data_IF_801585361660
#
_entry.id   IF_801585361660
#
_cell.length_a   1.000
_cell.length_b   1.000
_cell.length_c   1.000
_cell.angle_alpha   90.00
_cell.angle_beta   90.00
_cell.angle_gamma   90.00
#
_symmetry.space_group_name_H-M   'P 1'
#
loop_
_entity.id
_entity.type
_entity.pdbx_description
1 polymer ?
#
# COMPACT_ATOMS: atom_id res chain seq x y z
N UNK A 1 -0.99 -1.61 6.76
CA UNK A 1 -1.95 -2.63 5.83
C UNK A 1 -2.41 -3.27 6.40
N UNK A 2 -3.28 -3.80 5.73
CA UNK A 2 -5.17 -4.51 6.05
C UNK A 2 -4.00 -5.95 6.31
N UNK A 3 -4.44 -7.03 7.18
CA UNK A 3 -3.80 -8.12 7.43
C UNK A 3 -5.02 -9.09 6.74
N UNK A 4 -6.20 -8.99 6.30
CA UNK A 4 -6.59 -9.65 5.34
C UNK A 4 -8.39 -8.70 4.97
N UNK A 5 -8.87 -9.87 5.07
CA UNK A 5 -10.98 -9.23 4.96
C UNK A 5 -11.15 -8.07 6.04
N UNK A 6 -11.17 -6.82 5.65
CA UNK A 6 -11.79 -5.81 6.39
C UNK A 6 -12.98 -4.81 5.76
N UNK A 7 -13.70 -4.47 7.16
CA UNK A 7 -15.10 -3.57 6.71
C UNK A 7 -14.33 -2.20 7.15
N UNK A 8 -14.61 -1.08 5.83
CA UNK A 8 -14.43 -0.45 6.20
C UNK A 8 -15.98 0.53 6.46
N UNK A 9 -16.39 1.23 7.61
CA UNK A 9 -17.74 1.72 8.44
C UNK A 9 -17.85 3.26 8.41
N UNK A 10 -19.45 4.02 8.58
CA UNK A 10 -19.62 5.35 8.46
C UNK A 10 -19.22 5.50 9.91
N UNK A 11 -18.89 4.55 10.60
CA UNK A 11 -18.71 4.97 12.17
C UNK A 11 -17.71 4.06 13.48
N UNK A 12 -17.88 4.78 14.34
CA UNK A 12 -16.76 3.84 15.22
C UNK A 12 -17.56 2.47 15.84
N UNK A 13 -18.21 1.61 15.06
CA UNK A 13 -19.12 0.64 15.85
C UNK A 13 -19.32 -0.38 14.98
N UNK A 14 -19.53 -1.85 15.48
CA UNK A 14 -19.62 -2.75 14.76
C UNK A 14 -21.19 -2.59 13.79
N UNK A 15 -22.21 -1.69 14.50
CA UNK A 15 -23.25 -1.49 14.25
C UNK A 15 -23.62 -0.44 12.77
N UNK A 16 -22.62 0.10 12.71
CA UNK A 16 -22.51 1.45 12.19
C UNK A 16 -22.46 0.33 9.80
N UNK A 17 -23.16 1.13 9.68
CA UNK A 17 -23.19 0.76 7.70
C UNK A 17 -21.75 0.68 7.45
N UNK A 18 -21.95 -0.56 6.84
CA UNK A 18 -20.54 -0.56 6.06
C UNK A 18 -20.62 0.36 4.43
N UNK A 19 -19.35 0.77 4.20
CA UNK A 19 -18.48 2.03 2.91
C UNK A 19 -18.64 0.70 2.05
N UNK A 20 -17.29 0.09 2.24
CA UNK A 20 -16.82 -0.98 1.55
C UNK A 20 -16.25 -2.04 2.02
N UNK A 21 -16.03 -3.21 0.98
CA UNK A 21 -15.44 -4.12 1.83
C UNK A 21 -14.51 -4.78 1.11
N UNK A 22 -12.92 -4.59 2.03
CA UNK A 22 -11.65 -4.71 1.20
C UNK A 22 -11.50 -6.30 1.59
N UNK A 23 -10.81 -6.78 0.78
CA UNK A 23 -10.69 -8.65 0.20
C UNK A 23 -9.03 -8.82 0.12
N UNK A 24 -8.17 -7.61 0.31
CA UNK A 24 -7.28 -7.72 -0.06
C UNK A 24 -5.92 -7.79 1.06
N UNK A 25 -5.20 -8.89 1.19
CA UNK A 25 -4.16 -8.84 2.37
C UNK A 25 -3.07 -7.81 1.83
N UNK A 26 -2.20 -6.87 2.54
CA UNK A 26 -1.31 -6.02 2.23
C UNK A 26 -2.18 -4.86 1.81
N UNK A 27 -3.22 -4.30 1.79
CA UNK A 27 -4.07 -2.78 1.25
C UNK A 27 -3.34 -1.72 2.10
N UNK A 28 -3.12 -0.97 1.46
CA UNK A 28 -2.20 -0.09 2.52
C UNK A 28 -3.67 0.82 2.42
N UNK A 29 -3.58 1.84 4.00
CA UNK A 29 -4.37 2.65 4.45
C UNK A 29 -3.39 3.93 4.55
N UNK A 30 -4.07 5.10 4.71
CA UNK A 30 -3.53 6.11 5.39
C UNK A 30 -4.51 6.17 6.97
N UNK A 31 -3.53 6.59 8.04
CA UNK A 31 -4.31 6.23 9.44
C UNK A 31 -4.65 8.05 9.36
N UNK A 32 -5.69 8.09 9.88
CA UNK A 32 -5.77 9.99 9.78
C UNK A 32 -6.17 10.06 11.50
N UNK A 33 -6.52 9.02 11.80
CA UNK A 33 -6.80 9.37 13.29
C UNK A 33 -7.09 7.92 14.28
N UNK A 34 -6.98 8.26 15.87
CA UNK A 34 -7.33 6.46 15.68
C UNK A 34 -8.45 7.02 17.61
N UNK A 35 -9.46 6.33 17.88
CA UNK A 35 -10.17 6.35 19.00
C UNK A 35 -10.53 4.85 19.48
N UNK A 36 -10.52 4.35 20.56
CA UNK A 36 -10.72 3.41 21.40
C UNK A 36 -11.39 1.97 20.65
N UNK A 37 -10.04 1.56 19.98
CA UNK A 37 -9.75 0.42 19.02
C UNK A 37 -10.13 0.16 17.54
N UNK A 38 -10.48 1.53 17.55
CA UNK A 38 -11.08 1.93 16.14
C UNK A 38 -10.01 2.75 15.08
N UNK A 39 -9.50 2.44 13.75
CA UNK A 39 -9.08 3.77 13.15
C UNK A 39 -9.88 4.74 12.45
N UNK A 40 -9.68 5.65 12.27
CA UNK A 40 -10.20 6.54 10.80
C UNK A 40 -9.21 6.42 10.06
N UNK A 41 -9.36 6.01 8.55
CA UNK A 41 -8.66 5.40 7.25
C UNK A 41 -8.99 6.28 6.30
N UNK A 42 -8.36 6.79 5.09
CA UNK A 42 -8.03 7.05 3.81
C UNK A 42 -7.46 5.78 2.71
N UNK A 43 -8.08 5.63 1.65
CA UNK A 43 -8.14 4.98 1.05
C UNK A 43 -7.15 5.64 0.05
N UNK A 44 -5.85 5.15 0.00
CA UNK A 44 -4.94 6.44 -1.23
C UNK A 44 -5.26 6.42 -2.57
N UNK A 45 -5.82 4.97 -2.97
CA UNK A 45 -6.52 5.41 -4.35
C UNK A 45 -7.24 6.01 -4.96
N UNK A 46 -8.66 6.18 -3.98
CA UNK A 46 -9.87 6.63 -4.44
C UNK A 46 -10.44 7.82 -3.38
N UNK A 47 -9.40 7.75 -2.51
CA UNK A 47 -10.01 9.26 -1.60
C UNK A 47 -11.16 8.94 -0.30
N UNK A 48 -11.62 7.52 -0.23
CA UNK A 48 -12.79 6.79 0.53
C UNK A 48 -12.29 7.37 1.90
N UNK A 49 -12.78 7.66 3.08
CA UNK A 49 -12.79 7.57 4.34
C UNK A 49 -13.59 7.25 4.86
N UNK A 50 -13.49 6.42 6.30
CA UNK A 50 -14.22 5.66 6.75
C UNK A 50 -13.26 5.03 8.46
N UNK A 51 -14.39 4.31 8.59
CA UNK A 51 -13.61 3.48 10.59
C UNK A 51 -13.65 2.45 10.03
N UNK A 52 -11.91 1.71 10.53
CA UNK A 52 -11.68 0.20 10.58
C UNK A 52 -11.42 -0.54 11.94
N UNK A 53 -11.54 -1.40 12.43
CA UNK A 53 -10.95 -1.66 13.57
C UNK A 53 -9.31 -1.94 13.53
N UNK A 54 -8.88 -1.60 14.43
CA UNK A 54 -7.35 -1.55 14.98
C UNK A 54 -6.61 -2.73 14.74
N UNK A 55 -7.55 -3.61 14.93
CA UNK A 55 -6.85 -5.15 14.71
C UNK A 55 -6.53 -5.70 13.82
N UNK A 56 -7.62 -5.04 12.66
CA UNK A 56 -7.07 -5.20 11.17
C UNK A 56 -5.93 -4.93 10.09
N UNK A 57 -4.67 -4.10 10.85
CA UNK A 57 -3.92 -3.85 10.75
C UNK A 57 -2.94 -4.53 11.29
N UNK A 58 -1.99 -4.47 9.72
CA UNK A 58 -0.20 -5.15 10.24
C UNK A 58 0.42 -3.70 10.22
N UNK A 59 1.96 -3.72 11.22
CA UNK A 59 2.53 -2.91 10.88
C UNK A 59 3.51 -3.08 9.42
N UNK A 60 3.84 -3.65 8.86
CA UNK A 60 3.67 -4.39 7.48
C UNK A 60 3.50 -3.57 6.70
N UNK A 61 4.32 -2.65 5.53
CA UNK A 61 4.32 -2.05 4.34
C UNK A 61 3.97 -2.57 3.18
N UNK A 62 3.54 -2.37 2.29
CA UNK A 62 2.72 -2.50 1.21
C UNK A 62 2.85 -0.85 0.39
N UNK A 63 2.74 -1.41 -1.21
CA UNK A 63 2.74 -0.05 -1.95
C UNK A 63 1.88 -0.68 -3.29
N UNK A 64 1.00 0.18 -4.04
CA UNK A 64 0.27 -0.23 -4.94
C UNK A 64 0.65 0.54 -6.34
N UNK A 65 0.81 0.26 -7.33
CA UNK A 65 1.64 0.88 -8.60
C UNK A 65 0.74 1.46 -9.26
N UNK A 66 0.67 3.20 -9.48
CA UNK A 66 -0.40 3.86 -9.81
C UNK A 66 -0.13 4.34 -11.02
N UNK A 67 1.11 4.65 -11.82
CA UNK A 67 1.09 4.78 -12.76
C UNK A 67 0.55 4.71 -13.66
N UNK A 68 0.07 5.58 -15.08
CA UNK A 68 -0.30 5.25 -16.21
C UNK A 68 0.34 5.46 -17.60
N UNK A 69 1.03 4.10 -18.58
CA UNK A 69 0.25 2.80 -18.45
C UNK A 69 0.85 1.90 -17.71
N UNK A 70 1.98 2.04 -17.24
CA UNK A 70 3.02 1.29 -16.53
C UNK A 70 3.84 2.19 -15.84
N UNK A 71 4.63 1.07 -15.22
CA UNK A 71 5.82 1.80 -14.30
C UNK A 71 7.12 0.52 -14.22
N UNK A 72 8.31 1.23 -14.45
CA UNK A 72 9.68 -0.27 -14.42
C UNK A 72 10.11 -0.18 -12.94
N UNK A 73 10.72 -1.66 -12.70
CA UNK A 73 10.87 -2.09 -11.61
C UNK A 73 12.30 -2.15 -12.05
N UNK A 74 13.52 -1.57 -11.44
CA UNK A 74 14.80 -1.75 -11.69
C UNK A 74 15.75 -2.20 -10.72
N UNK A 75 17.08 -2.61 -11.24
CA UNK A 75 17.95 -3.14 -10.62
C UNK A 75 18.35 -2.59 -9.63
N UNK A 76 18.45 -1.28 -9.35
CA UNK A 76 19.01 -0.08 -8.92
C UNK A 76 18.69 1.14 -9.01
N UNK A 77 18.50 2.47 -8.29
CA UNK A 77 18.70 3.88 -8.34
C UNK A 77 18.71 4.50 -9.44
N UNK A 78 20.46 3.94 -10.07
CA UNK A 78 20.39 4.51 -11.34
C UNK A 78 19.54 3.84 -12.56
N UNK A 79 18.80 3.09 -12.23
CA UNK A 79 18.38 2.49 -13.69
C UNK A 79 19.13 1.72 -14.99
N UNK A 80 19.95 0.39 -14.60
CA UNK A 80 20.94 0.28 -15.26
C UNK A 80 20.46 -0.90 -15.81
N UNK A 81 19.32 -1.30 -15.50
CA UNK A 81 18.79 -2.89 -15.71
C UNK A 81 17.05 -2.84 -15.42
N UNK A 82 16.49 -2.76 -16.09
CA UNK A 82 14.92 -3.03 -16.14
C UNK A 82 14.53 -4.87 -15.72
N UNK A 83 14.18 -4.55 -14.68
CA UNK A 83 13.44 -5.86 -14.30
C UNK A 83 12.31 -6.22 -14.19
N UNK A 84 11.69 -5.67 -14.11
CA UNK A 84 10.18 -5.84 -14.29
C UNK A 84 9.59 -4.38 -15.13
N UNK A 85 8.15 -4.99 -15.62
CA UNK A 85 7.14 -4.02 -16.07
C UNK A 85 5.64 -4.16 -15.28
N UNK A 86 5.79 -3.03 -14.35
CA UNK A 86 3.82 -3.41 -13.37
C UNK A 86 3.26 -2.46 -14.34
N UNK A 87 1.96 -2.86 -14.35
CA UNK A 87 1.03 -2.26 -14.71
C UNK A 87 0.39 -1.81 -13.38
N UNK A 88 -0.25 -0.56 -13.42
CA UNK A 88 -1.51 -0.05 -12.63
C UNK A 88 -2.11 -1.06 -11.62
N UNK A 89 -1.94 -0.72 -10.55
CA UNK A 89 -3.00 -1.68 -9.42
C UNK A 89 -2.29 -2.90 -8.92
N UNK A 90 -0.54 -3.03 -9.23
CA UNK A 90 -0.13 -4.12 -8.94
C UNK A 90 0.42 -3.83 -7.13
N UNK A 91 0.02 -4.97 -6.53
CA UNK A 91 0.49 -4.96 -5.04
C UNK A 91 1.76 -5.67 -4.71
N UNK A 92 2.87 -4.73 -3.59
CA UNK A 92 4.35 -5.33 -3.61
C UNK A 92 4.31 -4.71 -1.93
N UNK A 93 5.20 -5.50 -1.61
CA UNK A 93 6.18 -5.31 -0.23
C UNK A 93 6.79 -4.25 -0.31
N UNK A 94 6.87 -3.56 0.40
CA UNK A 94 7.65 -2.59 0.63
C UNK A 94 8.89 -2.72 1.77
N UNK A 95 10.11 -3.09 1.16
CA UNK A 95 11.20 -3.51 1.97
C UNK A 95 12.08 -1.87 2.71
N UNK A 96 12.40 -1.15 1.97
CA UNK A 96 12.60 0.38 2.38
C UNK A 96 12.87 1.39 1.29
N UNK A 97 12.30 2.32 1.49
CA UNK A 97 12.48 3.69 0.88
C UNK A 97 13.32 4.83 1.82
N UNK A 98 13.60 5.14 0.20
CA UNK A 98 14.65 6.71 0.42
C UNK A 98 13.79 7.60 0.24
N UNK A 99 14.28 8.95 -0.16
CA UNK A 99 13.36 10.04 -0.82
C UNK A 99 12.72 10.33 -1.95
N UNK A 100 13.24 9.51 -2.62
CA UNK A 100 12.69 9.40 -4.10
C UNK A 100 12.26 8.14 -4.88
N UNK A 101 13.03 6.79 -4.04
CA UNK A 101 12.80 5.21 -4.65
C UNK A 101 12.55 4.24 -3.32
N UNK A 102 11.43 3.45 -4.07
CA UNK A 102 11.33 2.46 -2.27
C UNK A 102 11.70 1.00 -3.50
N UNK A 103 12.32 0.41 -2.32
CA UNK A 103 12.32 -1.36 -3.10
C UNK A 103 11.86 -1.74 -2.77
N UNK A 104 10.69 -2.87 -3.64
CA UNK A 104 9.96 -3.63 -3.29
C UNK A 104 10.59 -4.54 -3.51
N UNK A 105 9.15 -5.98 -2.85
CA UNK A 105 9.35 -6.93 -3.29
C UNK A 105 8.36 -7.50 -3.30
N UNK A 106 7.49 -8.49 -4.74
CA UNK A 106 7.18 -9.52 -5.02
C UNK A 106 7.13 -10.99 -5.41
N UNK A 107 6.14 -11.99 -5.47
CA UNK A 107 6.05 -13.31 -5.80
C UNK A 107 5.48 -13.16 -7.41
N UNK A 108 6.67 -14.07 -8.13
CA UNK A 108 5.38 -13.82 -9.16
C UNK A 108 5.98 -15.39 -9.82
N UNK A 109 4.79 -16.22 -10.36
CA UNK A 109 5.58 -17.70 -10.78
C UNK A 109 6.29 -18.48 -9.84
N UNK A 110 5.91 -18.47 -8.53
CA UNK A 110 7.00 -18.93 -7.29
C UNK A 110 8.23 -18.62 -7.36
N UNK A 111 8.46 -17.11 -8.13
CA UNK A 111 9.66 -16.70 -7.80
C UNK A 111 10.03 -15.13 -7.25
N UNK A 112 10.59 -14.83 -6.22
CA UNK A 112 10.38 -14.10 -5.41
C UNK A 112 11.38 -12.89 -6.19
N UNK A 113 10.76 -11.11 -6.77
CA UNK A 113 11.58 -10.60 -7.16
C UNK A 113 11.71 -9.19 -6.47
N UNK A 114 12.87 -8.54 -6.19
CA UNK A 114 13.25 -7.63 -5.53
C UNK A 114 13.28 -6.13 -6.48
N UNK A 115 13.24 -5.45 -6.58
CA UNK A 115 13.41 -4.13 -7.44
C UNK A 115 13.01 -2.99 -7.00
N UNK A 116 14.29 -1.50 -7.57
CA UNK A 116 13.40 -0.09 -7.38
C UNK A 116 12.17 0.14 -8.33
N UNK A 117 11.36 0.92 -7.70
CA UNK A 117 10.84 1.78 -8.12
C UNK A 117 10.12 3.44 -7.61
N UNK A 118 10.46 4.67 -9.00
CA UNK A 118 10.24 6.09 -7.89
C UNK A 118 9.07 5.73 -7.32
N UNK A 119 9.12 6.68 -6.01
CA UNK A 119 8.36 6.38 -4.93
C UNK A 119 6.88 7.20 -5.83
N UNK A 120 6.98 8.27 -6.57
CA UNK A 120 5.78 8.94 -7.21
C UNK A 120 5.05 8.08 -7.75
N UNK A 121 5.17 6.99 -8.48
CA UNK A 121 4.56 5.76 -9.13
C UNK A 121 3.60 5.11 -7.96
N UNK A 122 3.83 5.49 -6.60
CA UNK A 122 3.18 4.32 -6.03
C UNK A 122 2.46 5.24 -5.02
N UNK A 123 1.14 4.35 -4.63
CA UNK A 123 0.22 4.49 -3.19
C UNK A 123 0.88 3.86 -1.88
N UNK A 124 0.57 4.17 -1.29
CA UNK A 124 0.80 3.95 0.09
C UNK A 124 2.39 4.10 0.82
N UNK A 125 2.89 4.97 0.41
CA UNK A 125 4.15 5.83 0.93
C UNK A 125 3.68 7.04 0.89
N UNK A 126 3.96 8.18 1.41
CA UNK A 126 4.16 9.43 1.41
C UNK A 126 5.53 9.85 0.53
N UNK A 127 5.39 11.54 0.26
CA UNK A 127 6.39 11.28 -0.93
C UNK A 127 7.68 11.59 -0.28
N UNK A 128 7.45 12.08 1.41
CA UNK A 128 8.83 12.64 1.98
C UNK A 128 9.07 11.63 3.24
N UNK A 129 8.45 10.01 2.57
CA UNK A 129 8.67 8.94 4.24
C UNK A 129 9.80 8.23 3.53
N UNK A 130 10.69 8.00 4.77
CA UNK A 130 12.04 7.54 4.81
C UNK A 130 11.46 5.86 5.26
N UNK A 131 11.61 5.00 4.84
CA UNK A 131 11.55 3.15 5.01
C UNK A 131 13.00 2.51 5.75
N UNK A 132 13.13 2.43 6.68
CA UNK A 132 14.80 1.69 6.91
C UNK A 132 14.08 -0.14 6.72
#
# INVERSE_FOLDING_TARGET
>A
SLKGDANLRYGPTTDANIIYRYQHKGYPMEILRETDGWRYVKDPQDGVEGWMRSFLFSGKRYAITKSEPFSYGYDNTKKNQILVKLDPGVHTSIKNCDSKWCRLKMTLEDEELDFWVEKKNLFGVYSNEIIN
#
